data_IF_142481861883
#
_entry.id   IF_142481861883
#
_cell.length_a   1.000
_cell.length_b   1.000
_cell.length_c   1.000
_cell.angle_alpha   90.00
_cell.angle_beta   90.00
_cell.angle_gamma   90.00
#
_symmetry.space_group_name_H-M   'P 1'
#
loop_
_entity.id
_entity.type
_entity.pdbx_description
1 polymer ?
#
# COMPACT_ATOMS: atom_id res chain seq x y z
N UNK A 1 -9.92 18.57 -5.50
CA UNK A 1 -9.45 17.47 -5.07
C UNK A 1 -8.87 17.05 -4.07
N UNK A 2 -8.81 15.93 -3.43
CA UNK A 2 -8.11 15.23 -3.11
C UNK A 2 -8.30 13.70 -3.68
N UNK A 3 -7.22 13.30 -3.89
CA UNK A 3 -7.13 11.76 -4.31
C UNK A 3 -7.50 11.08 -3.01
N UNK A 4 -8.28 9.79 -2.90
CA UNK A 4 -8.84 9.20 -2.00
C UNK A 4 -7.88 7.72 -2.35
N UNK A 5 -7.48 7.38 -1.55
CA UNK A 5 -6.76 5.69 -2.09
C UNK A 5 -6.74 4.61 -0.73
N UNK A 6 -7.47 3.56 -0.78
CA UNK A 6 -7.68 2.41 0.57
C UNK A 6 -6.91 1.37 -0.35
N UNK A 7 -6.41 1.08 1.22
CA UNK A 7 -5.40 0.00 0.70
C UNK A 7 -5.32 -0.47 2.13
N UNK A 8 -5.56 -2.09 1.93
CA UNK A 8 -5.70 -3.06 3.31
C UNK A 8 -4.67 -4.12 2.75
N UNK A 9 -3.82 -4.70 3.48
CA UNK A 9 -3.32 -6.17 4.11
C UNK A 9 -3.90 -7.25 4.59
N UNK A 10 -3.93 -8.14 3.87
CA UNK A 10 -5.02 -9.36 4.22
C UNK A 10 -6.29 -9.01 5.05
N UNK A 11 -6.77 -8.48 4.73
CA UNK A 11 -8.16 -7.72 4.71
C UNK A 11 -8.13 -6.46 5.67
N UNK A 12 -6.88 -6.40 6.79
CA UNK A 12 -6.91 -5.60 7.60
C UNK A 12 -6.51 -4.20 7.22
N UNK A 13 -7.61 -3.00 7.46
CA UNK A 13 -7.43 -1.81 6.38
C UNK A 13 -6.02 -1.21 7.27
N UNK A 14 -5.19 -0.58 6.09
CA UNK A 14 -4.02 -0.24 6.73
C UNK A 14 -4.12 0.95 7.45
N UNK A 15 -5.12 1.22 8.05
CA UNK A 15 -5.78 2.71 8.32
C UNK A 15 -4.66 3.02 10.15
N UNK A 16 -5.01 4.39 10.08
CA UNK A 16 -3.29 4.87 10.89
C UNK A 16 -2.29 5.25 10.77
N UNK A 17 -1.72 5.20 11.74
CA UNK A 17 0.06 5.39 10.99
C UNK A 17 0.78 5.30 10.14
N UNK A 18 0.06 4.48 9.15
CA UNK A 18 0.64 4.40 7.78
C UNK A 18 0.43 5.25 6.56
N UNK A 19 -1.43 6.06 7.00
CA UNK A 19 -1.46 6.76 5.64
C UNK A 19 -0.48 7.82 6.15
N UNK A 20 -0.52 8.21 7.31
CA UNK A 20 0.24 9.15 8.03
C UNK A 20 1.80 8.96 7.43
N UNK A 21 2.26 7.76 7.38
CA UNK A 21 3.69 7.23 6.52
C UNK A 21 3.57 7.09 5.07
N UNK A 22 2.70 7.02 4.63
CA UNK A 22 2.54 6.69 3.22
C UNK A 22 3.18 7.94 2.43
N UNK A 23 4.27 7.63 1.69
CA UNK A 23 5.53 8.55 1.19
C UNK A 23 5.09 8.40 -0.31
N UNK A 24 4.63 7.20 -0.61
CA UNK A 24 4.56 7.22 -2.22
C UNK A 24 3.87 5.79 -2.34
N UNK A 25 2.67 5.67 -3.53
CA UNK A 25 2.71 4.36 -4.19
C UNK A 25 2.14 4.67 -5.55
N UNK A 26 2.32 3.30 -6.32
CA UNK A 26 2.27 3.33 -7.56
C UNK A 26 1.81 2.16 -7.98
N UNK A 27 0.74 1.79 -8.82
CA UNK A 27 0.60 0.59 -9.29
C UNK A 27 0.49 1.15 -10.85
N UNK A 28 1.23 -0.32 -11.48
CA UNK A 28 1.69 0.31 -12.87
C UNK A 28 0.72 -1.18 -13.21
N UNK A 29 -0.72 -1.29 -14.51
CA UNK A 29 -1.58 -2.05 -15.04
C UNK A 29 -0.11 -1.98 -16.63
N UNK A 30 -0.16 -3.62 -16.28
CA UNK A 30 0.71 -4.02 -17.49
C UNK A 30 0.34 -5.17 -19.04
N UNK A 31 0.12 -4.12 -20.18
CA UNK A 31 -0.29 -4.71 -20.73
C UNK A 31 -0.29 -6.27 -21.35
N UNK A 32 -1.03 -7.02 -21.55
CA UNK A 32 -0.89 -8.42 -22.62
C UNK A 32 -1.36 -9.83 -21.38
N UNK A 33 -0.67 -10.60 -20.86
CA UNK A 33 -0.09 -11.83 -19.92
C UNK A 33 0.56 -11.54 -18.69
N UNK A 34 1.01 -10.37 -18.32
CA UNK A 34 1.44 -9.88 -17.58
C UNK A 34 0.68 -9.24 -16.01
N UNK A 35 1.11 -10.12 -15.36
CA UNK A 35 0.58 -9.62 -13.66
C UNK A 35 0.94 -8.18 -13.67
N UNK A 36 -0.28 -7.07 -12.94
CA UNK A 36 0.39 -6.18 -12.52
C UNK A 36 1.16 -5.86 -11.56
N UNK A 37 1.96 -4.55 -11.21
CA UNK A 37 2.33 -4.25 -9.74
C UNK A 37 2.19 -3.19 -9.18
N UNK A 38 2.64 -3.02 -8.10
CA UNK A 38 2.79 -1.96 -6.96
C UNK A 38 4.01 -1.89 -6.53
N UNK A 39 4.28 -0.42 -6.02
CA UNK A 39 5.18 -0.33 -5.34
C UNK A 39 5.13 0.87 -4.45
N UNK A 40 5.53 0.80 -3.09
CA UNK A 40 5.16 1.20 -2.05
C UNK A 40 5.97 2.29 -0.94
N UNK A 41 6.04 2.89 -0.66
CA UNK A 41 7.07 3.91 0.13
C UNK A 41 6.35 4.30 1.21
N UNK A 42 7.16 4.04 2.64
CA UNK A 42 6.48 4.40 3.79
C UNK A 42 7.64 4.51 4.92
N UNK A 43 7.49 5.92 5.47
CA UNK A 43 8.07 6.48 6.59
C UNK A 43 8.19 5.45 7.76
N UNK A 44 8.96 4.87 7.74
CA UNK A 44 9.27 3.95 9.07
C UNK A 44 10.41 4.67 10.12
N UNK A 45 9.84 4.80 11.37
CA UNK A 45 10.74 5.73 12.23
C UNK A 45 9.87 5.58 13.37
N UNK A 46 10.82 6.22 14.64
CA UNK A 46 10.08 6.31 16.31
C UNK A 46 9.09 7.10 15.89
N UNK A 47 7.93 7.12 16.98
CA UNK A 47 8.42 5.90 18.16
C UNK A 47 7.57 4.50 17.80
N UNK A 48 7.31 4.38 16.71
CA UNK A 48 6.54 2.90 16.65
C UNK A 48 7.00 2.83 15.08
N UNK A 49 7.80 1.46 14.82
CA UNK A 49 7.90 0.83 13.74
C UNK A 49 6.88 0.15 12.74
N UNK A 50 7.20 -0.15 11.75
CA UNK A 50 5.85 -0.60 10.69
C UNK A 50 6.29 -1.69 10.84
N UNK A 51 5.66 -2.39 10.87
CA UNK A 51 5.30 -4.50 10.68
C UNK A 51 5.82 -4.91 9.46
N UNK A 52 6.59 -5.80 9.04
CA UNK A 52 6.80 -6.12 7.42
C UNK A 52 5.90 -7.16 6.89
N UNK A 53 5.30 -7.31 6.23
CA UNK A 53 3.52 -8.18 6.01
C UNK A 53 4.50 -9.13 5.67
N UNK A 54 3.71 -10.56 5.99
CA UNK A 54 4.14 -11.45 5.22
C UNK A 54 4.07 -12.72 3.84
N UNK A 55 5.15 -13.06 4.01
CA UNK A 55 5.40 -13.44 2.42
C UNK A 55 3.90 -13.98 1.87
N UNK A 56 3.57 -12.96 0.84
CA UNK A 56 2.61 -13.97 0.11
C UNK A 56 0.81 -12.58 0.79
N UNK A 57 1.39 -11.93 1.69
CA UNK A 57 -0.10 -11.57 2.20
C UNK A 57 -0.74 -10.94 0.80
N UNK A 58 -1.77 -10.72 0.93
CA UNK A 58 -2.97 -9.97 -0.23
C UNK A 58 -2.95 -8.75 0.30
N UNK A 59 -3.07 -7.97 -1.18
CA UNK A 59 -2.78 -6.41 -1.20
C UNK A 59 -4.08 -5.74 -2.16
N UNK A 60 -5.00 -4.93 -1.43
CA UNK A 60 -6.07 -4.49 -1.92
C UNK A 60 -5.96 -3.16 -2.16
N UNK A 61 -5.98 -2.55 -3.48
CA UNK A 61 -5.58 -1.10 -3.65
C UNK A 61 -6.42 -0.14 -4.14
N UNK A 62 -7.95 0.26 -3.95
CA UNK A 62 -8.55 1.26 -4.49
C UNK A 62 -8.00 2.88 -4.68
N UNK A 63 -8.07 2.93 -6.04
CA UNK A 63 -7.80 4.70 -6.04
C UNK A 63 -9.17 5.34 -6.53
N UNK A 64 -9.13 6.43 -5.85
CA UNK A 64 -10.38 7.38 -6.81
C UNK A 64 -10.64 9.20 -6.24
#
# INVERSE_FOLDING_TARGET
>A
MRPRIEITIDGQPVAGAFYERLISVSVTDKEGVKADTFDMELNDGPPQFLAIPRKGAIVDIRIG
#
